data_IF_323626150762
#
_entry.id   IF_323626150762
#
_cell.length_a   1.000
_cell.length_b   1.000
_cell.length_c   1.000
_cell.angle_alpha   90.00
_cell.angle_beta   90.00
_cell.angle_gamma   90.00
#
_symmetry.space_group_name_H-M   'P 1'
#
loop_
_entity.id
_entity.type
_entity.pdbx_description
1 polymer ?
#
# COMPACT_ATOMS: atom_id res chain seq x y z
N UNK A 1 -13.37 5.58 -2.04
CA UNK A 1 -11.68 6.00 -2.21
C UNK A 1 -10.63 5.43 -1.95
N UNK A 2 -9.51 6.59 -2.54
CA UNK A 2 -8.11 5.65 -2.90
C UNK A 2 -7.21 5.95 -1.80
N UNK A 3 -8.09 6.91 -0.20
CA UNK A 3 -6.97 7.23 0.86
C UNK A 3 -7.19 6.36 1.66
N UNK A 4 -7.19 4.99 1.30
CA UNK A 4 -7.06 4.29 2.68
C UNK A 4 -5.93 3.47 3.00
N UNK A 5 -5.76 3.90 4.35
CA UNK A 5 -4.07 3.08 4.89
C UNK A 5 -4.52 1.41 4.71
N UNK A 6 -3.40 0.71 4.61
CA UNK A 6 -3.20 -0.52 4.01
C UNK A 6 -1.55 -0.81 4.81
N UNK A 7 -1.67 -2.51 5.50
CA UNK A 7 -0.97 -2.74 6.06
C UNK A 7 -0.07 -3.98 4.31
N UNK A 8 0.91 -3.82 4.46
CA UNK A 8 1.73 -4.56 3.00
C UNK A 8 2.14 -5.97 4.32
N UNK A 9 1.66 -7.00 3.56
CA UNK A 9 1.63 -8.18 3.87
C UNK A 9 2.80 -9.26 3.63
N UNK A 10 3.18 -8.99 2.59
CA UNK A 10 4.29 -9.24 1.38
C UNK A 10 5.03 -8.32 0.90
N UNK A 11 6.55 -8.77 0.28
CA UNK A 11 7.36 -8.29 -0.78
C UNK A 11 8.52 -7.26 0.35
N UNK A 12 9.37 -7.12 0.06
CA UNK A 12 10.44 -6.35 0.64
C UNK A 12 9.99 -5.30 1.29
N UNK A 13 8.72 -4.72 1.74
CA UNK A 13 8.13 -3.76 2.39
C UNK A 13 7.06 -4.40 3.63
N UNK A 14 7.33 -5.65 3.68
CA UNK A 14 6.15 -6.65 4.63
C UNK A 14 6.19 -5.87 5.97
N UNK A 15 5.16 -5.72 6.72
CA UNK A 15 4.98 -5.15 8.06
C UNK A 15 4.50 -3.66 8.11
N UNK A 16 5.07 -3.02 7.11
CA UNK A 16 4.85 -1.68 6.88
C UNK A 16 3.47 -1.22 6.51
N UNK A 17 3.35 0.01 7.11
CA UNK A 17 2.12 1.00 6.60
C UNK A 17 1.96 1.42 5.48
N UNK A 18 1.27 2.10 4.74
CA UNK A 18 0.86 2.58 3.66
C UNK A 18 -0.40 3.14 3.62
N UNK A 19 -0.57 4.22 2.69
CA UNK A 19 -1.47 4.98 2.50
C UNK A 19 -1.81 4.24 0.60
N UNK A 20 -2.95 4.18 0.32
CA UNK A 20 -2.96 3.81 -1.25
C UNK A 20 -3.72 4.96 -1.91
N UNK A 21 -2.47 5.22 -3.29
CA UNK A 21 -2.93 6.40 -3.90
C UNK A 21 -3.22 5.95 -5.03
N UNK A 22 -3.17 4.87 -5.88
CA UNK A 22 -3.49 4.48 -7.04
C UNK A 22 -3.59 2.85 -6.78
N UNK A 23 -5.03 2.66 -7.46
CA UNK A 23 -4.90 0.69 -7.94
C UNK A 23 -4.89 0.79 -8.92
N UNK A 24 -4.42 -0.66 -10.19
CA UNK A 24 -4.46 -0.47 -10.97
C UNK A 24 -5.03 -2.03 -11.31
N UNK A 25 -6.02 -2.76 -11.60
CA UNK A 25 -7.05 -3.52 -11.49
C UNK A 25 -6.65 -4.92 -12.63
N UNK A 26 -6.14 -4.20 -13.75
CA UNK A 26 -5.67 -5.09 -14.60
C UNK A 26 -4.20 -5.64 -14.61
N UNK A 27 -3.35 -5.25 -13.14
CA UNK A 27 -2.51 -6.06 -13.60
C UNK A 27 -2.57 -6.01 -11.78
N UNK A 28 -3.22 -5.98 -11.23
CA UNK A 28 -3.55 -6.40 -9.85
C UNK A 28 -2.26 -5.90 -9.10
N UNK A 29 -2.01 -4.48 -9.31
CA UNK A 29 -0.98 -3.38 -8.15
C UNK A 29 -1.47 -2.76 -8.25
N UNK A 30 -1.06 -2.02 -6.78
CA UNK A 30 -1.55 -0.79 -6.20
C UNK A 30 -0.39 -0.01 -6.06
N UNK A 31 -0.36 1.41 -5.96
CA UNK A 31 0.44 2.10 -5.54
C UNK A 31 0.32 2.76 -4.36
N UNK A 32 0.97 2.81 -3.82
CA UNK A 32 1.11 3.10 -1.92
C UNK A 32 1.93 4.57 -1.93
N UNK A 33 1.66 4.98 -0.65
CA UNK A 33 2.95 6.08 -0.07
C UNK A 33 3.27 5.00 1.23
N UNK A 34 4.67 5.11 1.54
CA UNK A 34 4.42 4.20 3.07
C UNK A 34 5.09 5.60 4.23
N UNK A 35 3.96 5.09 5.00
CA UNK A 35 3.79 6.37 6.23
C UNK A 35 5.06 6.26 7.18
N UNK A 36 5.75 5.33 7.50
CA UNK A 36 6.66 5.35 8.07
C UNK A 36 8.37 5.61 7.34
N UNK A 37 8.31 6.24 5.83
CA UNK A 37 9.78 6.56 5.26
C UNK A 37 9.75 7.74 5.59
N UNK A 38 10.78 8.14 5.53
CA UNK A 38 11.37 9.74 5.68
C UNK A 38 11.14 10.34 4.05
N UNK A 39 11.02 9.73 2.95
CA UNK A 39 10.27 10.00 2.15
C UNK A 39 9.54 9.90 1.76
N UNK A 40 8.28 10.49 0.99
CA UNK A 40 6.81 10.05 1.08
C UNK A 40 7.21 9.22 -1.07
N UNK A 41 7.78 8.68 -0.86
CA UNK A 41 7.77 7.85 -2.58
C UNK A 41 7.07 6.56 -2.55
N UNK A 42 6.11 7.20 -4.03
CA UNK A 42 5.35 6.32 -4.54
C UNK A 42 5.71 4.64 -4.93
N UNK A 43 5.21 3.75 -4.41
CA UNK A 43 5.87 2.12 -4.61
C UNK A 43 4.70 1.14 -5.01
N UNK A 44 4.85 0.26 -6.06
CA UNK A 44 4.18 -0.08 -6.39
C UNK A 44 3.99 -1.23 -5.90
N UNK A 45 2.95 -1.61 -5.44
CA UNK A 45 3.22 -3.74 -4.93
C UNK A 45 1.87 -4.20 -5.05
N UNK A 46 2.13 -5.58 -5.43
CA UNK A 46 1.04 -6.77 -5.53
C UNK A 46 -0.34 -6.37 -4.79
N UNK A 47 -0.99 -6.06 -5.31
CA UNK A 47 -2.54 -5.97 -4.86
C UNK A 47 -3.05 -6.84 -3.74
N UNK A 48 -2.26 -8.15 -3.79
CA UNK A 48 -2.59 -9.39 -2.92
C UNK A 48 -1.52 -8.74 -1.70
N UNK A 49 -0.64 -8.72 -1.75
CA UNK A 49 0.07 -8.03 -0.26
C UNK A 49 -0.55 -7.01 0.09
N UNK A 50 -1.41 -6.39 -0.08
CA UNK A 50 -1.94 -5.64 0.64
C UNK A 50 -3.44 -5.87 1.41
N UNK A 51 -3.21 -5.39 3.10
CA UNK A 51 -4.51 -5.83 3.76
C UNK A 51 -4.83 -4.23 4.09
N UNK A 52 -6.46 -4.43 4.35
CA UNK A 52 -6.93 -3.01 4.58
C UNK A 52 -6.68 -2.88 5.97
N UNK A 53 -6.40 -1.63 6.89
CA UNK A 53 -6.48 -1.46 8.05
C UNK A 53 -7.42 -0.88 7.89
N UNK A 54 -8.87 -1.16 8.36
CA UNK A 54 -9.86 -0.74 8.75
C UNK A 54 -10.02 -0.43 10.19
N UNK A 55 -9.60 0.35 10.82
CA UNK A 55 -9.79 0.66 11.62
C UNK A 55 -10.20 0.58 12.63
N UNK A 56 -9.72 0.38 12.86
CA UNK A 56 -9.77 0.72 13.59
C UNK A 56 -9.97 0.98 14.86
#
# INVERSE_FOLDING_TARGET
AVDNTVEITGGPFKGMKATITRIDPEKEEATVVLLDASYQLPVTVDANYLKLSTGA
#
